data_IF_333494758863
#
_entry.id   IF_333494758863
#
_cell.length_a   1.000
_cell.length_b   1.000
_cell.length_c   1.000
_cell.angle_alpha   90.00
_cell.angle_beta   90.00
_cell.angle_gamma   90.00
#
_symmetry.space_group_name_H-M   'P 1'
#
loop_
_entity.id
_entity.type
_entity.pdbx_description
1 polymer ?
#
# COMPACT_ATOMS: atom_id res chain seq x y z
N UNK A 1 -24.67 -28.74 -1.32
CA UNK A 1 -24.42 -27.54 -1.82
C UNK A 1 -23.48 -26.69 -1.28
N UNK A 2 -22.07 -27.46 -0.45
CA UNK A 2 -21.32 -26.26 -0.24
C UNK A 2 -19.87 -25.98 -0.41
N UNK A 3 -19.48 -27.29 -1.34
CA UNK A 3 -18.64 -26.91 -2.20
C UNK A 3 -18.13 -26.29 -3.42
N UNK A 4 -19.41 -25.73 -4.23
CA UNK A 4 -18.98 -24.66 -4.76
C UNK A 4 -18.73 -23.36 -4.52
N UNK A 5 -19.18 -22.53 -2.99
CA UNK A 5 -18.96 -21.59 -1.95
C UNK A 5 -17.35 -21.46 -2.14
N UNK A 6 -17.29 -22.51 -1.62
CA UNK A 6 -15.60 -22.74 -1.47
C UNK A 6 -14.55 -22.27 -2.78
N UNK A 7 -14.87 -22.88 -3.69
CA UNK A 7 -13.63 -22.82 -4.69
C UNK A 7 -14.13 -21.04 -5.05
N UNK A 8 -15.34 -20.67 -5.16
CA UNK A 8 -15.48 -19.43 -5.49
C UNK A 8 -14.77 -18.47 -4.29
N UNK A 9 -14.87 -18.44 -3.58
CA UNK A 9 -13.96 -17.69 -2.44
C UNK A 9 -12.37 -18.08 -2.69
N UNK A 10 -12.24 -18.81 -2.85
CA UNK A 10 -9.97 -19.43 -3.06
C UNK A 10 -10.17 -18.67 -4.73
N UNK A 11 -10.77 -18.12 -5.45
CA UNK A 11 -10.58 -17.50 -6.95
C UNK A 11 -10.47 -16.27 -6.04
N UNK A 12 -11.74 -15.66 -5.56
CA UNK A 12 -11.73 -14.36 -5.25
C UNK A 12 -10.52 -13.89 -4.31
N UNK A 13 -9.64 -14.87 -3.15
CA UNK A 13 -8.38 -14.81 -2.43
C UNK A 13 -7.24 -14.63 -3.56
N UNK A 14 -7.04 -15.58 -4.62
CA UNK A 14 -6.32 -15.44 -5.44
C UNK A 14 -6.20 -13.90 -6.38
N UNK A 15 -7.45 -13.67 -7.00
CA UNK A 15 -7.36 -12.44 -7.74
C UNK A 15 -6.99 -11.10 -7.04
N UNK A 16 -7.45 -11.22 -5.59
CA UNK A 16 -7.13 -10.23 -4.53
C UNK A 16 -5.35 -10.28 -5.14
N UNK A 17 -4.83 -11.29 -4.11
CA UNK A 17 -3.36 -11.17 -4.20
C UNK A 17 -3.19 -10.92 -5.12
N UNK A 18 -3.08 -11.11 -6.85
CA UNK A 18 -2.94 -10.90 -7.83
C UNK A 18 -2.63 -9.51 -8.15
N UNK A 19 -3.59 -8.41 -7.85
CA UNK A 19 -4.07 -7.20 -7.99
C UNK A 19 -3.24 -6.28 -7.35
N UNK A 20 -2.47 -6.87 -6.35
CA UNK A 20 -1.24 -6.16 -5.40
C UNK A 20 0.10 -6.30 -6.26
N UNK A 21 0.16 -7.56 -6.52
CA UNK A 21 1.38 -7.77 -7.78
C UNK A 21 1.53 -6.88 -8.73
N UNK A 22 -0.02 -6.87 -9.78
CA UNK A 22 0.39 -5.97 -10.47
C UNK A 22 0.42 -4.48 -10.19
N UNK A 23 -0.23 -3.89 -9.12
CA UNK A 23 0.16 -2.91 -8.53
C UNK A 23 1.68 -2.46 -8.18
N UNK A 24 2.09 -3.29 -7.89
CA UNK A 24 3.40 -3.40 -7.59
C UNK A 24 4.34 -3.21 -8.40
N UNK A 25 4.03 -4.04 -9.69
CA UNK A 25 4.76 -4.13 -10.81
C UNK A 25 5.12 -2.37 -11.72
N UNK A 26 3.56 -1.54 -11.39
CA UNK A 26 2.97 -0.40 -11.61
C UNK A 26 4.45 0.49 -10.97
N UNK A 27 4.66 0.66 -9.64
CA UNK A 27 5.14 1.26 -9.02
C UNK A 27 6.51 0.90 -8.88
N UNK A 28 6.98 -0.42 -8.99
CA UNK A 28 8.32 -0.92 -9.76
C UNK A 28 8.96 -0.06 -11.11
N UNK A 29 7.98 -0.44 -12.16
CA UNK A 29 8.12 0.46 -13.35
C UNK A 29 8.27 1.80 -13.47
N UNK A 30 7.66 2.49 -12.45
CA UNK A 30 7.56 4.35 -11.80
C UNK A 30 8.94 4.52 -11.08
N UNK A 31 9.51 3.59 -10.37
CA UNK A 31 10.75 3.82 -9.29
C UNK A 31 12.07 2.92 -10.63
N UNK A 32 11.33 3.11 -11.89
CA UNK A 32 13.01 3.18 -13.17
C UNK A 32 12.52 4.54 -13.64
N UNK A 33 11.78 5.39 -14.23
CA UNK A 33 11.40 6.76 -14.66
C UNK A 33 12.82 7.60 -14.06
N UNK A 34 13.45 8.47 -14.86
CA UNK A 34 14.54 9.23 -14.22
C UNK A 34 13.19 10.51 -13.59
N UNK A 35 12.27 10.50 -13.85
CA UNK A 35 11.64 11.66 -13.46
C UNK A 35 10.79 11.23 -11.70
N UNK A 36 12.08 10.52 -10.99
CA UNK A 36 11.73 9.96 -9.75
C UNK A 36 11.02 11.14 -8.32
N UNK A 37 10.04 11.49 -8.03
CA UNK A 37 9.55 12.49 -6.87
C UNK A 37 9.09 11.56 -5.49
N UNK A 38 8.59 10.76 -6.08
CA UNK A 38 8.46 9.80 -4.60
C UNK A 38 9.02 8.60 -4.81
N UNK A 39 9.50 7.96 -3.46
CA UNK A 39 9.98 6.59 -3.58
C UNK A 39 9.42 5.30 -3.73
N UNK A 40 8.59 4.89 -4.99
CA UNK A 40 7.82 4.10 -5.51
C UNK A 40 8.59 2.80 -5.56
N UNK A 41 9.80 2.51 -5.41
CA UNK A 41 10.71 1.30 -4.78
C UNK A 41 9.80 0.64 -3.98
N UNK A 42 9.61 1.59 -2.59
CA UNK A 42 9.45 1.52 -0.94
C UNK A 42 7.55 1.26 -1.16
N UNK A 43 7.13 1.70 -1.98
CA UNK A 43 5.52 1.56 -2.05
C UNK A 43 5.74 0.15 -2.59
N UNK A 44 6.30 -0.53 -3.87
CA UNK A 44 6.24 -1.54 -4.76
C UNK A 44 6.94 -3.07 -3.69
N UNK A 45 7.80 -2.88 -2.61
CA UNK A 45 7.83 -3.64 -1.70
C UNK A 45 7.03 -3.85 -0.89
N UNK A 46 6.21 -2.61 -0.51
CA UNK A 46 5.42 -2.74 0.66
C UNK A 46 4.01 -3.70 -0.09
N UNK A 47 3.95 -3.33 -1.45
CA UNK A 47 2.08 -4.11 -2.03
C UNK A 47 3.18 -5.85 -2.41
N UNK A 48 3.97 -6.05 -3.09
CA UNK A 48 4.11 -7.07 -3.15
C UNK A 48 4.76 -8.04 -1.87
N UNK A 49 4.71 -7.39 -0.96
CA UNK A 49 4.90 -8.51 0.26
C UNK A 49 4.15 -8.78 1.05
N UNK A 50 3.04 -7.48 0.71
CA UNK A 50 1.30 -7.44 1.70
C UNK A 50 1.07 -8.39 0.51
N UNK A 51 0.75 -8.68 -0.95
CA UNK A 51 -0.29 -9.33 -1.28
C UNK A 51 0.61 -10.89 -1.59
N UNK A 52 1.77 -11.32 -0.80
CA UNK A 52 2.36 -12.70 -0.93
C UNK A 52 1.66 -12.75 0.55
N UNK A 53 1.62 -12.31 1.80
CA UNK A 53 0.96 -12.09 3.26
C UNK A 53 -0.25 -13.03 2.89
N UNK A 54 -0.94 -12.13 1.93
CA UNK A 54 -2.97 -12.22 2.03
C UNK A 54 -2.67 -13.19 1.03
N UNK A 55 -1.72 -13.76 0.11
CA UNK A 55 -2.39 -15.16 -0.12
C UNK A 55 -1.93 -16.46 0.80
N UNK A 56 -0.62 -16.34 1.53
CA UNK A 56 0.05 -16.98 2.50
C UNK A 56 -1.26 -17.08 3.71
N UNK A 57 -1.82 -16.24 3.78
CA UNK A 57 -2.85 -16.01 5.08
C UNK A 57 -3.75 -17.25 4.64
N UNK A 58 -4.54 -16.80 3.53
CA UNK A 58 -5.64 -17.73 2.92
C UNK A 58 -5.34 -19.09 2.43
N UNK A 59 -3.91 -19.41 1.79
CA UNK A 59 -3.66 -20.61 1.35
C UNK A 59 -3.47 -21.90 2.98
N UNK A 60 -2.80 -21.10 3.96
CA UNK A 60 -2.53 -21.82 5.35
C UNK A 60 -3.60 -22.07 5.67
N UNK A 61 -4.90 -21.30 6.02
CA UNK A 61 -6.08 -21.85 6.18
C UNK A 61 -6.98 -22.94 5.89
N UNK A 62 -6.59 -23.69 4.66
CA UNK A 62 -7.01 -25.10 4.14
C UNK A 62 -6.50 -26.33 4.59
N UNK A 63 -5.41 -26.45 6.02
CA UNK A 63 -5.45 -27.22 6.85
C UNK A 63 -4.13 -28.09 7.40
N UNK A 64 -2.93 -28.22 6.45
CA UNK A 64 -2.34 -28.78 6.57
C UNK A 64 -0.79 -28.41 7.19
N UNK A 65 -0.99 -26.79 7.31
CA UNK A 65 0.30 -25.90 8.06
C UNK A 65 0.08 -25.12 9.18
N UNK A 66 0.16 -25.85 10.43
CA UNK A 66 -0.60 -24.53 11.09
C UNK A 66 0.22 -23.85 11.87
N UNK A 67 0.93 -24.12 13.02
CA UNK A 67 2.33 -23.74 13.73
C UNK A 67 3.08 -22.68 13.19
N UNK A 68 4.34 -23.01 12.40
CA UNK A 68 5.42 -22.79 11.95
C UNK A 68 4.53 -21.58 10.74
N UNK A 69 3.82 -21.67 10.31
CA UNK A 69 3.05 -20.59 8.80
C UNK A 69 2.71 -18.94 9.93
N UNK A 70 2.51 -19.54 10.87
CA UNK A 70 1.10 -18.54 11.74
C UNK A 70 2.40 -17.09 12.55
N UNK A 71 3.28 -17.51 13.43
CA UNK A 71 4.55 -16.69 13.23
C UNK A 71 4.94 -15.64 11.92
N UNK A 72 5.66 -16.66 10.76
CA UNK A 72 6.11 -16.47 9.93
C UNK A 72 4.93 -15.64 8.96
N UNK A 73 3.85 -15.73 9.28
CA UNK A 73 2.94 -14.38 8.17
C UNK A 73 2.81 -13.43 9.28
N UNK A 74 2.86 -13.16 10.51
CA UNK A 74 2.80 -12.21 11.09
C UNK A 74 4.02 -11.41 10.86
N UNK A 75 5.30 -11.93 11.28
CA UNK A 75 6.50 -11.21 10.57
C UNK A 75 6.39 -10.61 8.98
N UNK A 76 6.29 -11.53 7.73
CA UNK A 76 5.56 -11.05 6.93
C UNK A 76 4.71 -9.78 6.58
N UNK A 77 3.93 -10.13 7.19
CA UNK A 77 3.00 -8.84 7.39
C UNK A 77 3.70 -7.30 7.94
N UNK A 78 4.39 -7.69 9.32
CA UNK A 78 5.13 -6.74 10.08
C UNK A 78 6.07 -5.75 8.46
N UNK A 79 6.54 -6.99 8.03
CA UNK A 79 7.81 -6.58 7.05
C UNK A 79 7.35 -5.77 6.22
N UNK A 80 6.04 -5.87 6.10
CA UNK A 80 5.33 -5.27 4.51
C UNK A 80 5.17 -3.94 5.25
N UNK A 81 4.47 -3.96 6.20
CA UNK A 81 3.75 -2.65 6.85
C UNK A 81 4.86 -1.50 7.20
N UNK A 82 6.32 -1.74 7.85
CA UNK A 82 7.66 -1.31 7.85
C UNK A 82 7.55 -0.64 6.07
N UNK A 83 8.09 -1.42 5.28
CA UNK A 83 7.81 -0.40 4.16
C UNK A 83 7.07 0.57 3.68
N UNK A 84 5.81 0.69 3.95
CA UNK A 84 4.90 1.53 3.82
C UNK A 84 4.97 2.89 5.02
N UNK A 85 5.30 2.67 6.16
CA UNK A 85 5.88 3.52 7.19
C UNK A 85 6.99 4.15 6.40
N UNK A 86 8.08 3.86 6.06
CA UNK A 86 9.24 3.99 5.68
C UNK A 86 8.83 4.99 4.54
N UNK A 87 8.23 4.89 3.08
CA UNK A 87 7.61 5.38 2.30
C UNK A 87 7.03 6.32 2.69
N UNK A 88 5.97 6.66 3.90
CA UNK A 88 5.33 7.73 4.07
C UNK A 88 6.20 8.61 4.83
N UNK A 89 7.02 8.39 5.31
CA UNK A 89 8.03 8.93 5.97
C UNK A 89 8.95 9.82 4.83
N UNK A 90 9.60 9.15 3.97
CA UNK A 90 10.39 9.25 2.97
C UNK A 90 9.80 10.62 2.36
N UNK A 91 8.34 10.07 2.06
CA UNK A 91 7.66 11.21 1.01
C UNK A 91 7.77 12.75 1.54
N UNK A 92 6.99 12.41 3.43
CA UNK A 92 6.83 13.45 3.74
C UNK A 92 8.43 14.17 4.12
N UNK A 93 9.86 13.91 4.66
CA UNK A 93 10.60 14.87 4.24
C UNK A 93 11.10 15.19 3.32
N UNK A 94 11.12 14.67 1.89
CA UNK A 94 11.21 15.13 0.32
C UNK A 94 10.08 16.32 0.21
N UNK A 95 9.15 16.22 0.62
CA UNK A 95 8.09 17.22 0.34
C UNK A 95 8.26 18.38 1.20
N UNK A 96 9.44 18.26 2.54
CA UNK A 96 10.05 19.06 3.22
C UNK A 96 9.42 19.52 4.60
N UNK A 97 8.59 18.71 4.88
CA UNK A 97 8.37 18.66 6.32
C UNK A 97 9.01 17.83 7.14
N UNK A 98 8.94 18.93 8.46
CA UNK A 98 9.52 17.92 9.26
C UNK A 98 9.07 16.54 9.89
N UNK A 99 9.57 15.72 10.18
CA UNK A 99 9.13 14.01 9.93
C UNK A 99 10.30 13.50 11.04
N UNK A 100 9.41 12.41 12.46
CA UNK A 100 10.62 12.03 13.02
C UNK A 100 11.51 11.24 12.31
N UNK A 101 12.60 10.88 12.89
CA UNK A 101 13.90 10.03 11.87
C UNK A 101 12.98 8.46 12.55
N UNK A 102 14.40 7.83 11.70
CA UNK A 102 13.73 6.36 12.11
C UNK A 102 13.56 5.63 13.41
N UNK A 103 13.77 6.37 14.50
CA UNK A 103 13.66 5.64 15.84
C UNK A 103 12.33 5.81 15.62
N UNK A 104 11.33 6.66 14.73
CA UNK A 104 9.76 6.63 15.03
C UNK A 104 9.01 5.07 15.14
N UNK A 105 10.07 4.08 13.90
CA UNK A 105 9.65 2.53 13.82
C UNK A 105 9.49 1.72 15.09
N UNK A 106 10.50 2.29 15.99
CA UNK A 106 10.65 1.84 17.40
C UNK A 106 9.63 1.79 18.36
N UNK A 107 8.85 2.49 18.76
CA UNK A 107 7.67 2.90 19.60
C UNK A 107 6.55 1.89 18.81
N UNK A 108 6.47 2.17 17.48
CA UNK A 108 5.58 1.21 16.81
C UNK A 108 5.59 -0.35 16.72
N UNK A 109 6.78 -0.31 16.43
CA UNK A 109 6.94 -1.92 16.81
C UNK A 109 6.86 -2.62 18.38
N UNK A 110 7.52 -2.03 19.48
CA UNK A 110 7.08 -1.79 20.31
C UNK A 110 5.56 -2.16 21.06
N UNK A 111 4.83 -1.67 20.51
CA UNK A 111 2.92 -1.14 20.44
C UNK A 111 2.71 -2.61 19.78
N UNK A 112 2.66 -2.74 18.96
CA UNK A 112 2.77 -3.81 18.24
C UNK A 112 3.07 -5.21 18.46
N UNK A 113 4.58 -5.03 18.78
CA UNK A 113 4.72 -6.64 19.59
C UNK A 113 4.33 -6.81 20.98
N UNK A 114 3.51 -6.16 21.97
CA UNK A 114 2.44 -5.93 22.69
C UNK A 114 1.15 -7.16 22.67
N UNK A 115 0.86 -6.99 20.97
CA UNK A 115 0.23 -8.38 20.71
C UNK A 115 0.78 -9.24 20.93
N UNK A 116 1.40 -9.47 20.79
CA UNK A 116 2.14 -11.13 21.07
C UNK A 116 1.94 -11.90 22.72
N UNK A 117 1.63 -10.99 23.51
CA UNK A 117 0.75 -11.34 24.92
C UNK A 117 0.08 -12.04 24.56
N UNK A 118 -1.12 -12.13 23.72
CA UNK A 118 -2.23 -12.71 23.15
C UNK A 118 -2.17 -14.06 22.15
N UNK A 119 -0.66 -14.30 21.71
CA UNK A 119 -0.33 -15.15 20.73
C UNK A 119 -0.29 -14.53 19.03
N UNK A 120 -0.14 -15.19 18.17
CA UNK A 120 -0.07 -15.07 17.08
C UNK A 120 -1.05 -14.28 16.06
N UNK A 121 -2.32 -14.05 16.42
CA UNK A 121 -3.51 -13.63 16.32
C UNK A 121 -2.44 -12.20 16.97
N UNK A 122 -2.85 -12.00 18.08
CA UNK A 122 -2.68 -10.83 18.81
C UNK A 122 -1.35 -10.26 18.06
N UNK A 123 -0.72 -10.32 17.90
CA UNK A 123 0.54 -9.89 17.01
C UNK A 123 0.25 -9.50 15.19
N UNK A 124 -0.45 -9.84 14.89
CA UNK A 124 -0.74 -9.89 13.53
C UNK A 124 -1.88 -8.68 13.97
N UNK A 125 -2.89 -8.71 14.41
CA UNK A 125 -4.12 -7.85 14.87
C UNK A 125 -3.12 -6.57 15.45
N UNK A 126 -2.44 -6.41 16.17
CA UNK A 126 -1.60 -5.40 16.50
C UNK A 126 -0.79 -4.89 15.78
N UNK A 127 0.00 -5.75 14.78
CA UNK A 127 0.74 -5.02 13.47
C UNK A 127 -0.43 -4.45 12.80
N UNK A 128 -1.30 -4.64 12.07
CA UNK A 128 -2.33 -4.29 11.22
C UNK A 128 -2.85 -2.72 12.06
N UNK A 129 -3.53 -3.01 13.37
CA UNK A 129 -3.96 -1.49 14.29
C UNK A 129 -2.74 -0.72 13.76
N UNK A 130 -1.63 -1.00 14.46
CA UNK A 130 -0.65 0.80 15.04
C UNK A 130 0.27 0.61 13.62
N UNK A 131 0.60 -1.11 13.00
CA UNK A 131 1.58 -0.21 11.74
C UNK A 131 0.57 0.07 10.60
N UNK A 132 -0.17 -1.02 10.00
CA UNK A 132 -1.11 -0.65 9.43
C UNK A 132 -2.09 0.38 8.65
N UNK A 133 -2.57 0.84 9.96
CA UNK A 133 -3.35 1.68 10.28
C UNK A 133 -2.65 3.06 10.17
N UNK A 134 -1.64 2.79 11.02
CA UNK A 134 -0.43 4.13 11.38
C UNK A 134 -0.04 4.66 10.07
N UNK A 135 0.69 3.75 9.34
CA UNK A 135 1.64 3.38 8.20
C UNK A 135 1.00 3.82 6.75
N UNK A 136 -0.36 3.61 6.68
CA UNK A 136 -1.41 3.77 5.42
C UNK A 136 -1.89 5.22 6.03
N UNK A 137 -2.03 5.66 7.17
CA UNK A 137 -2.66 6.90 7.24
C UNK A 137 -1.86 7.98 6.81
N UNK A 138 -0.24 7.80 7.26
CA UNK A 138 0.72 8.49 7.31
C UNK A 138 1.12 8.47 5.59
N UNK A 139 1.26 7.86 4.89
CA UNK A 139 1.44 7.22 3.42
C UNK A 139 -0.21 8.05 2.53
N UNK A 140 -1.11 8.01 3.13
CA UNK A 140 -2.06 9.05 2.83
C UNK A 140 -2.26 10.42 3.13
N UNK A 141 -1.70 10.89 3.90
CA UNK A 141 -1.21 12.28 4.27
C UNK A 141 0.15 12.96 3.27
N UNK A 142 0.79 12.03 3.28
CA UNK A 142 2.26 11.95 2.40
C UNK A 142 1.74 12.47 0.91
N UNK A 143 0.84 11.57 0.15
CA UNK A 143 0.32 11.77 -0.97
C UNK A 143 -0.42 12.88 -1.01
N UNK A 144 -1.44 13.14 -0.38
CA UNK A 144 -1.78 14.58 -0.32
C UNK A 144 -1.10 15.63 -0.37
N UNK A 145 -0.20 15.50 0.72
CA UNK A 145 1.24 16.40 0.61
C UNK A 145 2.12 16.36 -0.97
N UNK A 146 2.21 15.47 -1.46
CA UNK A 146 2.43 15.54 -2.50
C UNK A 146 1.55 16.45 -3.52
N UNK A 147 0.55 15.51 -3.93
CA UNK A 147 -0.64 16.31 -4.65
C UNK A 147 -0.48 18.06 -4.29
N UNK A 148 -0.64 18.38 -3.42
CA UNK A 148 -0.25 20.11 -3.27
C UNK A 148 0.20 20.74 -4.21
N UNK A 149 1.49 19.88 -4.07
CA UNK A 149 2.69 20.51 -4.98
C UNK A 149 3.17 20.41 -7.02
N UNK A 150 2.35 19.77 -7.17
CA UNK A 150 1.79 19.43 -8.43
C UNK A 150 0.57 20.06 -9.30
N UNK A 151 0.42 20.23 -10.49
CA UNK A 151 -0.71 20.50 -10.83
C UNK A 151 -1.20 19.63 -12.44
N UNK A 152 -2.17 19.80 -12.59
CA UNK A 152 -3.04 18.81 -13.87
C UNK A 152 -2.99 17.59 -13.49
N UNK A 153 -2.73 16.78 -14.26
CA UNK A 153 -3.25 15.64 -13.95
C UNK A 153 -2.40 14.73 -13.07
N UNK A 154 -1.43 15.21 -13.31
CA UNK A 154 -0.78 14.13 -11.81
C UNK A 154 -1.05 14.70 -10.32
N UNK A 155 -1.50 15.91 -10.14
CA UNK A 155 -2.34 16.46 -9.48
C UNK A 155 -3.74 14.92 -8.68
N UNK A 156 -4.70 15.21 -10.10
CA UNK A 156 -5.33 14.26 -9.46
C UNK A 156 -5.24 12.52 -9.08
N UNK A 157 -4.32 12.33 -9.86
CA UNK A 157 -3.75 10.97 -9.50
C UNK A 157 -3.08 11.23 -8.48
N UNK A 158 -2.30 11.95 -7.53
CA UNK A 158 -2.07 11.33 -6.30
C UNK A 158 -3.28 11.58 -4.97
N UNK A 159 -4.31 12.92 -5.43
CA UNK A 159 -5.43 12.99 -4.88
C UNK A 159 -6.07 11.47 -4.94
N UNK A 160 -6.35 11.32 -6.19
CA UNK A 160 -7.10 9.60 -5.84
C UNK A 160 -6.25 8.57 -5.06
N UNK A 161 -4.82 9.15 -5.22
CA UNK A 161 -3.97 7.63 -4.33
C UNK A 161 -4.26 7.78 -3.08
N UNK A 162 -4.24 9.10 -2.56
CA UNK A 162 -4.26 9.46 -1.00
C UNK A 162 -5.22 8.77 -0.90
N UNK A 163 -6.62 9.01 -1.32
CA UNK A 163 -8.33 8.42 -0.62
C UNK A 163 -8.34 6.96 -0.44
N UNK A 164 -7.52 6.36 -1.78
CA UNK A 164 -7.51 4.94 -1.72
C UNK A 164 -6.48 4.03 -0.74
N UNK A 165 -5.42 4.93 -0.41
CA UNK A 165 -4.75 4.76 0.56
C UNK A 165 -5.58 4.89 1.81
N UNK A 166 -6.23 6.13 2.07
CA UNK A 166 -6.75 6.37 3.48
C UNK A 166 -8.09 5.35 4.00
N UNK A 167 -8.56 5.11 2.45
CA UNK A 167 -9.61 3.63 2.48
C UNK A 167 -9.24 2.63 2.79
N UNK A 168 -7.66 2.46 2.35
CA UNK A 168 -7.05 0.78 2.15
C UNK A 168 -6.46 1.13 4.29
N UNK A 169 -6.07 1.65 4.60
CA UNK A 169 -5.91 2.27 5.93
C UNK A 169 -7.01 1.75 7.11
N UNK A 170 -7.81 2.34 6.85
CA UNK A 170 -9.17 2.04 7.78
C UNK A 170 -9.68 0.87 7.40
N UNK A 171 -9.50 0.17 6.21
CA UNK A 171 -9.87 -1.54 6.61
C UNK A 171 -8.82 -2.46 7.24
N UNK A 172 -7.49 -1.59 7.57
CA UNK A 172 -6.47 -1.97 8.54
C UNK A 172 -7.30 -2.15 10.08
N UNK A 173 -8.33 -1.54 10.26
CA UNK A 173 -9.19 -2.07 11.44
C UNK A 173 -9.99 -2.84 11.72
N UNK A 174 -10.05 -3.04 10.25
CA UNK A 174 -11.57 -4.18 10.40
C UNK A 174 -10.57 -5.45 9.67
N UNK A 175 -9.71 -6.06 9.41
CA UNK A 175 -8.84 -6.87 8.26
C UNK A 175 -8.32 -7.70 9.91
N UNK A 176 -8.50 -7.65 10.82
CA UNK A 176 -7.89 -8.52 12.07
C UNK A 176 -8.36 -9.68 12.13
N UNK A 177 -7.75 -10.75 13.00
CA UNK A 177 -8.41 -11.50 13.03
C UNK A 177 -9.09 -11.82 14.57
N UNK A 178 -10.15 -12.30 14.76
CA UNK A 178 -10.70 -12.35 16.09
C UNK A 178 -9.72 -12.37 17.04
N UNK A 179 -9.97 -11.45 17.88
CA UNK A 179 -9.10 -11.45 19.32
C UNK A 179 -9.58 -10.65 20.83
N UNK A 180 -9.18 -11.68 21.65
CA UNK A 180 -9.64 -11.59 23.40
C UNK A 180 -9.58 -10.23 23.59
N UNK A 181 -8.90 -9.05 23.00
CA UNK A 181 -8.37 -7.83 23.53
C UNK A 181 -9.43 -6.41 22.16
N UNK A 182 -9.42 -5.63 23.38
CA UNK A 182 -10.14 -4.37 22.29
C UNK A 182 -9.01 -3.54 21.63
N UNK A 183 -9.11 -3.09 20.35
CA UNK A 183 -10.88 -3.32 19.33
C UNK A 183 -11.27 -4.59 18.75
N UNK A 184 -10.01 -5.43 18.83
CA UNK A 184 -10.23 -6.82 18.03
C UNK A 184 -11.49 -7.53 18.67
N UNK A 185 -11.69 -7.60 19.57
CA UNK A 185 -12.74 -8.56 20.07
C UNK A 185 -14.01 -7.47 19.62
N UNK A 186 -14.39 -6.60 19.12
CA UNK A 186 -15.64 -5.87 18.48
C UNK A 186 -15.58 -6.15 17.14
N UNK A 187 -14.16 -5.11 16.57
CA UNK A 187 -14.24 -4.70 15.33
C UNK A 187 -13.32 -5.30 14.82
N UNK A 188 -13.82 -6.60 14.10
CA UNK A 188 -13.14 -8.09 13.63
C UNK A 188 -13.31 -8.17 11.83
N UNK A 189 -12.61 -8.90 11.16
CA UNK A 189 -13.10 -9.84 10.53
C UNK A 189 -14.47 -10.39 10.12
N UNK A 190 -14.86 -10.95 11.24
CA UNK A 190 -15.81 -11.62 11.18
C UNK A 190 -17.49 -11.29 11.54
N UNK A 191 -17.14 -9.54 12.12
CA UNK A 191 -17.79 -8.64 12.62
C UNK A 191 -18.38 -7.84 11.20
N UNK A 192 -17.61 -7.85 10.11
CA UNK A 192 -17.67 -7.36 8.84
C UNK A 192 -18.20 -8.21 8.02
N UNK A 193 -18.21 -9.81 8.15
CA UNK A 193 -19.03 -10.36 7.25
C UNK A 193 -20.27 -10.52 7.96
N UNK A 194 -20.69 -11.09 9.00
CA UNK A 194 -22.29 -10.89 9.64
C UNK A 194 -22.69 -9.27 9.12
N UNK A 195 -22.26 -8.31 9.51
CA UNK A 195 -22.78 -7.12 9.24
C UNK A 195 -23.12 -6.50 7.63
N UNK A 196 -21.91 -7.24 6.84
CA UNK A 196 -22.41 -6.70 5.35
C UNK A 196 -22.36 -7.78 4.53
N UNK A 197 -22.62 -9.08 4.55
CA UNK A 197 -22.99 -10.01 3.92
C UNK A 197 -21.51 -10.46 2.61
N UNK A 198 -21.04 -9.98 3.08
CA UNK A 198 -19.53 -9.98 1.69
C UNK A 198 -18.18 -9.68 2.45
N UNK A 199 -16.76 -10.62 1.55
CA UNK A 199 -15.68 -10.03 1.93
C UNK A 199 -15.04 -8.59 1.92
N UNK A 200 -14.68 -8.40 2.41
CA UNK A 200 -13.62 -7.38 2.85
C UNK A 200 -12.26 -7.02 1.79
N UNK A 201 -11.71 -8.22 1.28
CA UNK A 201 -11.07 -8.20 0.56
C UNK A 201 -11.41 -8.11 -0.92
N UNK A 202 -13.09 -7.70 -0.93
CA UNK A 202 -13.78 -7.22 -2.34
C UNK A 202 -13.66 -6.11 -2.24
N UNK A 203 -13.51 -5.34 -1.09
CA UNK A 203 -13.62 -3.63 -0.86
C UNK A 203 -12.34 -3.36 -0.98
N UNK A 204 -11.18 -3.81 -0.29
CA UNK A 204 -9.84 -3.58 -0.63
C UNK A 204 -9.23 -3.85 -1.82
N UNK A 205 -9.61 -4.40 -3.03
CA UNK A 205 -9.67 -4.71 -4.11
C UNK A 205 -10.03 -3.94 -5.06
N UNK A 206 -11.26 -3.31 -4.55
CA UNK A 206 -11.66 -1.96 -5.49
C UNK A 206 -11.19 -0.97 -5.26
N UNK A 207 -10.55 -0.93 -3.96
CA UNK A 207 -9.65 0.15 -3.66
C UNK A 207 -8.16 0.19 -4.22
N UNK A 208 -7.52 -0.94 -4.40
CA UNK A 208 -6.50 -1.05 -5.45
C UNK A 208 -6.70 -0.75 -6.37
N UNK A 209 -7.70 -1.53 -7.29
CA UNK A 209 -7.92 -0.96 -8.75
C UNK A 209 -8.39 0.53 -9.10
N UNK A 210 -8.83 1.40 -7.78
CA UNK A 210 -9.02 3.01 -7.88
C UNK A 210 -7.47 3.01 -8.22
N UNK A 211 -6.79 2.88 -7.64
CA UNK A 211 -5.07 3.38 -7.27
C UNK A 211 -4.63 2.99 -8.66
N UNK A 212 -4.95 1.89 -9.28
CA UNK A 212 -4.69 1.82 -10.89
C UNK A 212 -5.10 2.70 -11.68
N UNK A 213 -6.34 2.94 -11.61
CA UNK A 213 -7.40 3.88 -13.41
C UNK A 213 -7.27 5.02 -13.39
N UNK A 214 -6.05 6.07 -12.42
CA UNK A 214 -5.70 6.92 -12.52
C UNK A 214 -4.83 6.91 -13.85
N UNK A 215 -4.25 5.44 -14.25
CA UNK A 215 -3.51 5.38 -15.53
C UNK A 215 -3.60 5.06 -17.07
N UNK A 216 -4.94 4.93 -17.00
CA UNK A 216 -5.44 4.06 -18.00
C UNK A 216 -6.62 5.55 -18.54
N UNK A 217 -7.17 6.73 -18.08
CA UNK A 217 -7.60 7.34 -18.64
C UNK A 217 -6.54 7.90 -19.30
N UNK A 218 -5.31 8.25 -19.29
CA UNK A 218 -4.44 9.00 -20.22
C UNK A 218 -3.95 8.51 -21.29
N UNK A 219 -4.69 7.37 -21.37
CA UNK A 219 -4.18 6.29 -23.23
C UNK A 219 -5.17 6.47 -23.47
N UNK A 220 -6.10 6.78 -23.05
CA UNK A 220 -8.10 6.72 -23.79
C UNK A 220 -8.24 8.16 -24.35
N UNK A 221 -7.22 9.22 -23.66
CA UNK A 221 -8.18 10.54 -24.39
C UNK A 221 -7.01 11.28 -24.52
N UNK A 222 -5.57 11.04 -25.35
CA UNK A 222 -4.74 11.18 -26.09
C UNK A 222 -4.66 10.41 -27.75
N UNK A 223 -6.09 10.32 -28.52
CA UNK A 223 -5.74 10.35 -29.82
C UNK A 223 -5.00 10.92 -30.69
N UNK A 224 -3.53 10.75 -31.21
CA UNK A 224 -2.78 10.83 -32.00
C UNK A 224 -1.41 11.68 -31.47
N UNK A 225 -0.56 10.73 -31.05
CA UNK A 225 1.20 10.76 -30.99
C UNK A 225 1.28 10.58 -32.78
N UNK A 226 1.46 11.98 -33.42
CA UNK A 226 1.45 12.07 -34.63
C UNK A 226 3.17 12.35 -34.68
N UNK A 227 3.99 11.74 -34.88
CA UNK A 227 5.48 11.94 -35.19
C UNK A 227 5.52 13.63 -35.83
N UNK A 228 6.68 14.31 -35.16
CA UNK A 228 6.90 15.24 -36.08
C UNK A 228 7.75 14.88 -36.63
N UNK A 229 7.31 15.07 -38.47
CA UNK A 229 7.75 15.16 -39.41
C UNK A 229 9.34 15.95 -39.24
N UNK A 230 10.76 15.11 -39.29
CA UNK A 230 11.71 15.89 -39.87
C UNK A 230 11.53 17.67 -40.40
N UNK A 231 11.89 18.59 -40.07
CA UNK A 231 11.66 20.13 -40.46
C UNK A 231 11.91 20.70 -39.53
N UNK A 232 13.17 21.27 -39.77
CA UNK A 232 13.80 22.95 -39.30
C UNK A 232 12.52 23.74 -38.45
N UNK A 233 13.65 24.00 -37.62
CA UNK A 233 12.90 24.97 -36.44
C UNK A 233 13.73 25.37 -35.15
N UNK A 234 14.52 25.55 -34.85
CA UNK A 234 15.14 26.21 -33.40
C UNK A 234 13.94 27.00 -32.55
N UNK A 235 13.81 26.75 -31.87
CA UNK A 235 12.79 27.31 -30.67
C UNK A 235 13.26 26.87 -29.63
N UNK A 236 13.92 27.69 -28.74
CA UNK A 236 14.68 27.71 -27.44
C UNK A 236 13.39 27.87 -26.32
N UNK A 237 13.19 26.84 -25.85
CA UNK A 237 12.25 26.65 -25.27
C UNK A 237 13.06 26.79 -23.56
N UNK A 238 12.78 28.10 -23.24
CA UNK A 238 12.97 28.25 -22.01
C UNK A 238 12.86 26.83 -20.64
N UNK A 239 14.20 26.67 -20.28
CA UNK A 239 14.27 25.37 -19.39
C UNK A 239 13.40 25.92 -18.05
N UNK A 240 12.61 24.91 -17.47
CA UNK A 240 12.16 24.93 -16.16
C UNK A 240 13.67 24.87 -15.39
N UNK A 241 13.49 25.54 -14.26
CA UNK A 241 14.41 25.45 -12.98
C UNK A 241 15.37 24.01 -12.40
N UNK A 242 16.27 23.68 -12.85
CA UNK A 242 17.20 22.37 -12.48
C UNK A 242 16.89 22.80 -10.99
N UNK A 243 15.99 21.48 -10.16
CA UNK A 243 16.52 21.51 -8.94
C UNK A 243 17.49 20.92 -8.24
N UNK A 244 18.26 21.02 -7.61
CA UNK A 244 19.67 20.33 -7.39
C UNK A 244 19.42 19.12 -6.91
N UNK A 245 19.69 17.97 -7.85
CA UNK A 245 19.96 16.21 -6.75
C UNK A 245 20.53 16.27 -6.23
N UNK A 246 20.30 16.67 -4.34
CA UNK A 246 20.87 15.81 -3.54
C UNK A 246 20.94 14.32 -3.86
N UNK A 247 22.18 13.90 -3.89
CA UNK A 247 22.40 12.12 -4.09
C UNK A 247 22.01 11.20 -2.96
N UNK A 248 20.93 10.23 -3.44
CA UNK A 248 20.37 9.58 -2.35
C UNK A 248 21.49 8.76 -1.48
N UNK A 249 22.88 9.35 -1.31
CA UNK A 249 23.84 8.82 -0.40
C UNK A 249 23.61 9.43 1.39
N UNK A 250 23.20 10.70 0.91
CA UNK A 250 23.30 11.60 2.23
C UNK A 250 22.08 11.19 3.04
N UNK A 251 21.28 10.18 2.97
CA UNK A 251 20.32 9.78 3.64
C UNK A 251 20.36 8.34 4.48
N UNK A 252 21.59 7.86 4.05
CA UNK A 252 22.20 6.53 4.74
C UNK A 252 22.76 6.26 5.91
N UNK A 253 22.94 7.57 6.24
CA UNK A 253 24.12 7.71 7.45
C UNK A 253 22.83 7.94 8.29
#
# INVERSE_FOLDING_TARGET
MNQTIGWQMDYIYFLYGLSFIMLAAVCLAMSRSERQRLPWFLLSLFIITHGLYEWIYHFSNSGTFVLSFTYFKAGLLTISQLFLIEFGRLVFIKEGAKAPGRWIVVPFLAIAALGGLNGPSGLTAMAQYVLGFGGGFWAALSFNRASQRISGQARRWLESASISMALFAATSLLAVPPSPFFPANIFNLHWFYQTLGFHLQILRGLFIVCLNSGDQEERRFLPGYNRPEEGGGAVEISRPARYPYRSLQSYFL
#
